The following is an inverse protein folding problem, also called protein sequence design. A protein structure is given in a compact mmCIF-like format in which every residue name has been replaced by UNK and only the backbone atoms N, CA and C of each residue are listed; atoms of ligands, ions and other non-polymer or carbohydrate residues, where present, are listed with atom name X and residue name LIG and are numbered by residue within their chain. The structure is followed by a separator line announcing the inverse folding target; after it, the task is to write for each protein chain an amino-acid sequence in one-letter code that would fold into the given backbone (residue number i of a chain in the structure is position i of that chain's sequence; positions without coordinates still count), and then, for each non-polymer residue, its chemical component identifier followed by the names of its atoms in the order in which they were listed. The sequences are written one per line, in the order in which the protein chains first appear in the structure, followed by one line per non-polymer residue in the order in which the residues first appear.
data_IF_944927288906
#
_entry.id   IF_944927288906
#
_cell.length_a   1.000
_cell.length_b   1.000
_cell.length_c   1.000
_cell.angle_alpha   90.00
_cell.angle_beta   90.00
_cell.angle_gamma   90.00
#
_symmetry.space_group_name_H-M   'P 1'
#
loop_
_entity.id
_entity.type
_entity.pdbx_description
1 polymer ?
#
# COMPACT_ATOMS: atom_id res chain seq x y z
N UNK A 1 -19.80 -2.18 9.94
CA UNK A 1 -19.45 -1.16 8.79
C UNK A 1 -18.44 -0.14 9.66
N UNK A 2 -17.69 -0.05 9.15
CA UNK A 2 -16.29 0.71 9.23
C UNK A 2 -16.82 1.63 8.45
N UNK A 3 -17.48 3.04 8.97
CA UNK A 3 -17.64 4.47 8.01
C UNK A 3 -16.20 5.16 7.69
N UNK A 4 -15.71 4.94 6.94
CA UNK A 4 -14.87 5.46 5.93
C UNK A 4 -15.33 7.17 6.23
N UNK A 5 -14.84 8.19 7.17
CA UNK A 5 -15.30 9.41 6.79
C UNK A 5 -14.65 9.87 5.05
N UNK A 6 -14.87 9.56 4.38
CA UNK A 6 -14.71 10.18 3.41
C UNK A 6 -14.97 11.54 3.31
N UNK A 7 -14.29 12.98 2.91
CA UNK A 7 -14.37 14.01 2.71
C UNK A 7 -14.72 13.57 1.02
N UNK A 8 -16.10 13.91 0.85
CA UNK A 8 -16.61 13.80 -0.04
C UNK A 8 -16.19 15.27 -1.05
N UNK A 9 -15.44 14.45 -2.17
CA UNK A 9 -15.28 15.71 -3.21
C UNK A 9 -15.60 14.85 -4.34
N UNK A 10 -17.46 15.47 -4.68
CA UNK A 10 -18.05 14.93 -5.89
C UNK A 10 -17.62 15.58 -6.82
N UNK A 11 -16.94 14.64 -7.94
CA UNK A 11 -17.55 14.31 -8.88
C UNK A 11 -17.52 13.09 -9.44
N UNK A 12 -18.73 13.07 -10.34
CA UNK A 12 -18.70 12.07 -11.00
C UNK A 12 -18.36 11.74 -12.52
N UNK A 13 -17.27 11.42 -12.55
CA UNK A 13 -16.57 11.20 -13.78
C UNK A 13 -16.12 9.76 -14.25
N UNK A 14 -16.46 9.14 -15.42
CA UNK A 14 -16.26 7.84 -15.91
C UNK A 14 -14.90 7.83 -15.92
N UNK A 15 -14.12 6.93 -15.21
CA UNK A 15 -12.62 6.85 -15.20
C UNK A 15 -12.84 5.78 -16.39
N UNK A 16 -11.91 5.99 -17.99
CA UNK A 16 -12.22 5.15 -18.60
C UNK A 16 -10.54 4.23 -18.58
N UNK A 17 -11.40 2.71 -18.79
CA UNK A 17 -10.14 2.12 -17.91
C UNK A 17 -8.69 1.92 -19.03
N UNK A 18 -7.59 2.26 -18.50
CA UNK A 18 -6.42 2.37 -19.34
C UNK A 18 -6.28 0.94 -20.45
N UNK A 19 -6.82 0.05 -20.02
CA UNK A 19 -6.74 -1.50 -20.92
C UNK A 19 -7.68 -1.79 -21.01
N UNK A 20 -8.25 -1.60 -22.37
CA UNK A 20 -9.35 -2.95 -23.18
C UNK A 20 -9.25 -3.95 -22.09
N UNK A 21 -8.23 -4.40 -21.48
CA UNK A 21 -7.99 -5.57 -20.60
C UNK A 21 -9.11 -5.69 -19.63
N UNK A 22 -9.86 -6.72 -19.44
CA UNK A 22 -10.70 -7.21 -18.17
C UNK A 22 -10.65 -6.09 -17.35
N UNK A 23 -11.92 -4.88 -17.64
CA UNK A 23 -12.21 -4.44 -15.96
C UNK A 23 -12.42 -5.21 -14.86
N UNK A 24 -11.27 -4.59 -14.01
CA UNK A 24 -10.80 -5.62 -13.15
C UNK A 24 -12.46 -5.55 -11.85
N UNK A 25 -12.88 -6.80 -12.31
CA UNK A 25 -14.36 -7.01 -11.52
C UNK A 25 -14.05 -7.01 -10.04
N UNK A 26 -14.97 -7.33 -9.30
CA UNK A 26 -14.52 -7.33 -7.57
C UNK A 26 -13.09 -8.64 -7.87
N UNK A 27 -12.18 -7.75 -7.04
CA UNK A 27 -11.00 -8.26 -6.94
C UNK A 27 -11.39 -9.69 -6.06
N UNK A 28 -11.30 -10.74 -6.38
CA UNK A 28 -11.31 -12.20 -5.59
C UNK A 28 -10.20 -11.69 -4.29
N UNK A 29 -10.54 -11.19 -2.82
CA UNK A 29 -9.35 -10.83 -2.16
C UNK A 29 -9.14 -12.30 -1.98
N UNK A 30 -7.80 -12.55 -1.63
CA UNK A 30 -7.61 -14.18 -0.92
C UNK A 30 -8.01 -13.97 0.92
N UNK A 31 -8.77 -14.64 0.94
CA UNK A 31 -9.47 -15.05 2.40
C UNK A 31 -8.55 -16.10 3.38
N UNK A 32 -7.24 -15.78 4.06
CA UNK A 32 -7.15 -16.65 5.13
C UNK A 32 -7.92 -16.63 6.63
N UNK A 33 -7.96 -17.42 7.35
CA UNK A 33 -9.07 -17.32 8.74
C UNK A 33 -7.49 -16.31 9.54
N UNK A 34 -8.03 -15.51 10.34
CA UNK A 34 -7.09 -15.06 11.45
C UNK A 34 -7.60 -16.04 12.57
N UNK A 35 -5.49 -16.71 12.93
CA UNK A 35 -4.96 -17.48 13.84
C UNK A 35 -3.77 -17.09 14.46
N UNK A 36 -4.13 -16.90 15.89
CA UNK A 36 -2.75 -16.35 17.42
C UNK A 36 -2.15 -18.29 17.05
N UNK A 37 -0.96 -18.13 16.91
CA UNK A 37 0.25 -18.67 17.35
C UNK A 37 0.52 -18.16 18.87
N UNK A 38 0.59 -19.19 19.81
CA UNK A 38 1.22 -18.29 21.07
C UNK A 38 1.36 -19.66 21.97
N UNK A 39 2.58 -19.30 22.83
CA UNK A 39 2.76 -20.22 23.67
C UNK A 39 2.00 -20.40 25.31
N UNK A 40 1.12 -18.69 25.36
CA UNK A 40 0.13 -18.63 26.34
C UNK A 40 -0.88 -18.59 25.45
N UNK A 41 -2.11 -18.99 26.64
CA UNK A 41 -3.08 -18.37 26.64
C UNK A 41 -3.95 -17.06 27.32
N UNK A 42 -5.42 -17.00 27.10
CA UNK A 42 -5.83 -15.87 27.45
C UNK A 42 -6.27 -16.35 29.25
N UNK A 43 -5.23 -15.51 30.01
CA UNK A 43 -5.32 -16.11 31.55
C UNK A 43 -5.91 -15.00 32.75
N UNK A 44 -6.35 -15.04 33.72
CA UNK A 44 -6.94 -13.97 34.14
C UNK A 44 -8.16 -13.26 34.29
N UNK A 45 -8.32 -12.00 33.93
CA UNK A 45 -9.78 -11.64 33.39
C UNK A 45 -9.73 -11.13 31.74
N UNK A 46 -8.57 -11.88 31.21
CA UNK A 46 -8.74 -11.84 29.33
C UNK A 46 -9.68 -12.42 29.02
N UNK A 47 -9.92 -13.58 29.17
CA UNK A 47 -11.10 -14.62 28.83
C UNK A 47 -11.99 -13.67 29.07
N UNK A 48 -12.62 -13.03 29.66
CA UNK A 48 -14.05 -12.38 30.05
C UNK A 48 -13.84 -10.91 29.29
N UNK A 49 -13.09 -10.14 29.23
CA UNK A 49 -13.06 -8.95 28.57
C UNK A 49 -12.89 -9.61 26.73
N UNK A 50 -12.13 -10.86 25.89
CA UNK A 50 -12.65 -10.75 24.97
C UNK A 50 -13.36 -11.56 24.48
N UNK A 51 -14.47 -12.00 25.52
CA UNK A 51 -15.57 -12.34 25.26
C UNK A 51 -16.81 -10.83 25.15
N UNK A 52 -16.69 -10.17 26.20
CA UNK A 52 -17.37 -9.09 26.43
C UNK A 52 -16.80 -7.83 25.44
N UNK A 53 -15.90 -7.77 24.95
CA UNK A 53 -15.25 -6.96 23.66
C UNK A 53 -15.92 -7.62 22.00
N UNK A 54 -15.77 -8.79 22.23
CA UNK A 54 -16.68 -9.40 20.84
C UNK A 54 -17.88 -9.53 20.74
N UNK A 55 -18.38 -9.72 22.16
CA UNK A 55 -20.47 -9.04 22.37
C UNK A 55 -20.60 -8.18 21.86
N UNK A 56 -20.03 -6.96 22.28
CA UNK A 56 -20.13 -5.91 22.09
C UNK A 56 -19.68 -4.94 20.59
N UNK A 57 -18.93 -5.87 19.96
CA UNK A 57 -18.35 -5.09 18.45
C UNK A 57 -19.52 -5.82 17.81
N UNK A 58 -20.17 -7.52 18.02
CA UNK A 58 -20.84 -8.01 17.54
C UNK A 58 -22.14 -7.34 17.09
N UNK A 59 -22.86 -6.75 18.46
CA UNK A 59 -23.91 -5.79 18.83
C UNK A 59 -24.17 -4.61 17.90
N UNK A 60 -23.15 -3.93 17.14
CA UNK A 60 -22.57 -3.29 16.36
C UNK A 60 -22.29 -1.56 16.91
N UNK A 61 -21.68 -1.68 18.65
CA UNK A 61 -21.43 -0.96 19.73
C UNK A 61 -19.80 -0.32 18.67
N UNK A 62 -19.39 1.41 18.86
CA UNK A 62 -18.88 1.53 17.65
C UNK A 62 -17.43 1.98 18.53
N UNK A 63 -17.68 1.96 19.99
CA UNK A 63 -17.00 2.61 20.97
C UNK A 63 -16.75 1.58 21.85
N UNK A 64 -16.06 1.12 22.42
CA UNK A 64 -15.61 0.24 23.16
C UNK A 64 -13.70 0.66 23.55
N UNK A 65 -13.91 0.70 25.74
CA UNK A 65 -12.49 1.00 25.97
C UNK A 65 -11.88 -0.28 26.87
N UNK A 66 -10.83 -0.81 26.27
CA UNK A 66 -10.10 -1.67 27.10
C UNK A 66 -9.04 -1.30 28.16
N UNK A 67 -9.40 -1.17 29.10
CA UNK A 67 -8.74 -0.52 30.30
C UNK A 67 -7.84 -1.50 30.91
N UNK A 68 -6.69 -1.40 31.01
CA UNK A 68 -5.67 -2.63 31.73
C UNK A 68 -4.11 -1.84 31.72
N UNK A 69 -3.40 -1.94 33.00
CA UNK A 69 -2.21 -1.59 33.49
C UNK A 69 -1.14 -1.77 32.34
N UNK A 70 0.06 -1.62 32.53
CA UNK A 70 1.05 -2.13 31.67
C UNK A 70 1.68 -3.20 31.81
N UNK A 71 1.72 -4.20 30.88
CA UNK A 71 2.58 -5.55 31.49
C UNK A 71 0.55 -6.72 31.43
N UNK A 72 0.01 -6.11 31.24
CA UNK A 72 -1.34 -7.09 31.64
C UNK A 72 -1.59 -7.87 30.02
N UNK A 73 -1.03 -7.73 29.08
CA UNK A 73 -1.07 -8.12 27.77
C UNK A 73 -2.41 -7.79 26.62
N UNK A 74 -2.59 -6.52 26.97
CA UNK A 74 -3.74 -5.43 26.01
C UNK A 74 -3.02 -6.27 24.76
N UNK A 75 -1.84 -6.29 24.02
CA UNK A 75 -1.55 -6.53 22.13
C UNK A 75 -2.01 -7.69 22.35
N UNK A 76 -1.68 -9.11 23.43
CA UNK A 76 -2.16 -10.49 23.16
C UNK A 76 -3.83 -10.30 22.96
N UNK A 77 -4.19 -9.39 23.68
CA UNK A 77 -5.69 -9.77 24.18
C UNK A 77 -6.75 -9.20 22.74
N UNK A 78 -6.05 -7.94 22.03
CA UNK A 78 -6.32 -7.48 20.78
C UNK A 78 -6.18 -8.47 20.00
N UNK A 79 -5.49 -9.40 19.40
CA UNK A 79 -5.30 -10.20 18.94
C UNK A 79 -5.96 -11.78 18.62
N UNK A 80 -6.54 -11.81 20.11
CA UNK A 80 -7.07 -12.97 20.06
C UNK A 80 -8.82 -12.17 19.71
N UNK A 81 -9.14 -11.44 19.85
CA UNK A 81 -10.02 -10.32 19.72
C UNK A 81 -9.98 -10.18 18.44
N UNK A 82 -8.83 -10.02 17.79
CA UNK A 82 -9.03 -9.88 15.92
C UNK A 82 -9.14 -11.26 15.29
N UNK A 83 -8.79 -12.34 15.80
CA UNK A 83 -9.06 -14.10 15.46
C UNK A 83 -10.69 -14.04 15.79
N UNK A 84 -11.47 -13.92 16.83
CA UNK A 84 -12.55 -14.13 16.98
C UNK A 84 -13.10 -13.17 15.87
N UNK A 85 -13.13 -11.84 15.56
CA UNK A 85 -13.67 -10.77 14.65
C UNK A 85 -13.78 -11.51 13.56
N UNK A 86 -12.84 -11.69 12.94
CA UNK A 86 -12.40 -12.17 11.36
C UNK A 86 -12.34 -11.27 10.51
N UNK A 87 -12.17 -10.24 10.95
CA UNK A 87 -12.20 -8.60 10.03
C UNK A 87 -10.82 -8.00 9.63
N UNK A 88 -10.76 -7.55 8.06
CA UNK A 88 -9.13 -6.53 8.59
C UNK A 88 -9.31 -5.79 9.72
N UNK A 89 -8.20 -5.34 10.40
CA UNK A 89 -8.40 -4.48 11.65
C UNK A 89 -6.91 -3.39 11.46
N UNK A 90 -7.59 -1.76 11.41
CA UNK A 90 -6.35 -1.26 12.09
C UNK A 90 -5.94 -0.87 13.18
N UNK A 91 -5.00 -0.76 13.56
CA UNK A 91 -4.16 -0.47 14.74
C UNK A 91 -4.11 0.56 14.80
N UNK A 92 -3.77 2.00 15.27
CA UNK A 92 -3.19 3.16 15.56
C UNK A 92 -2.55 3.05 16.75
N UNK A 93 -1.20 3.67 16.73
CA UNK A 93 -0.11 3.82 17.62
C UNK A 93 0.40 5.76 17.44
N UNK A 94 0.53 6.06 18.67
CA UNK A 94 0.91 7.27 19.03
C UNK A 94 2.17 8.07 18.13
N UNK A 95 3.14 6.94 17.56
CA UNK A 95 4.43 7.53 17.42
C UNK A 95 4.79 6.16 16.37
N UNK A 96 5.92 6.55 15.62
CA UNK A 96 6.68 5.44 14.78
C UNK A 96 7.26 4.10 15.56
N UNK A 97 7.84 4.53 16.76
CA UNK A 97 8.55 3.34 17.81
C UNK A 97 7.18 2.47 18.34
N UNK A 98 6.39 2.98 19.11
CA UNK A 98 4.97 2.21 19.35
C UNK A 98 4.61 1.39 18.01
N UNK A 99 4.32 1.81 17.28
CA UNK A 99 3.75 1.08 15.53
C UNK A 99 4.63 -0.05 15.59
N UNK A 100 5.86 0.07 15.63
CA UNK A 100 6.80 -1.30 15.16
C UNK A 100 6.91 -2.17 15.99
N UNK A 101 7.17 -1.51 17.15
CA UNK A 101 6.58 -2.74 18.70
C UNK A 101 5.41 -3.54 18.57
N UNK A 102 4.49 -2.57 17.86
CA UNK A 102 2.82 -3.35 17.98
C UNK A 102 3.13 -4.17 16.82
N UNK A 103 3.40 -3.81 15.59
CA UNK A 103 3.83 -4.46 14.36
C UNK A 103 4.71 -5.79 14.43
N UNK A 104 5.43 -6.08 15.46
CA UNK A 104 6.27 -6.86 15.83
C UNK A 104 5.56 -7.99 16.79
N UNK A 105 5.17 -7.59 17.74
CA UNK A 105 4.37 -8.25 18.63
C UNK A 105 2.98 -8.72 17.95
N UNK A 106 2.61 -8.33 17.00
CA UNK A 106 1.06 -8.87 15.86
C UNK A 106 2.09 -10.09 15.17
N UNK A 107 3.02 -9.51 14.73
CA UNK A 107 3.42 -10.99 13.56
C UNK A 107 3.51 -11.61 14.29
N UNK A 108 4.57 -11.85 15.78
CA UNK A 108 4.85 -12.90 16.15
C UNK A 108 3.18 -14.10 16.87
N UNK A 109 2.31 -13.21 16.94
CA UNK A 109 0.83 -13.87 17.11
C UNK A 109 0.38 -14.19 16.27
N UNK A 110 0.21 -13.85 14.97
CA UNK A 110 -0.58 -13.79 13.97
C UNK A 110 0.48 -14.17 12.35
N UNK A 111 1.60 -15.24 12.59
CA UNK A 111 2.75 -15.56 11.83
C UNK A 111 2.43 -15.81 10.85
N UNK A 112 0.62 -16.39 10.21
CA UNK A 112 0.18 -16.76 8.91
C UNK A 112 -0.17 -15.80 7.98
N UNK A 113 -0.76 -14.67 9.30
CA UNK A 113 -1.62 -13.30 8.05
C UNK A 113 -0.70 -12.42 7.93
N UNK A 114 -1.24 -11.56 7.60
CA UNK A 114 -0.40 -10.17 6.82
C UNK A 114 -0.90 -9.09 8.19
N UNK A 115 0.45 -8.88 8.49
CA UNK A 115 0.49 -7.65 9.47
C UNK A 115 1.48 -6.85 9.22
N UNK A 116 1.14 -5.70 8.58
CA UNK A 116 1.55 -4.83 7.79
C UNK A 116 1.81 -3.51 8.43
N UNK A 117 2.76 -3.11 8.30
CA UNK A 117 3.45 -1.48 9.11
C UNK A 117 3.48 -0.13 8.03
N UNK A 118 2.51 0.89 8.37
CA UNK A 118 2.40 2.12 7.87
C UNK A 118 2.70 3.49 8.88
N UNK A 119 3.68 3.84 8.73
CA UNK A 119 3.97 5.27 9.25
C UNK A 119 4.36 6.35 7.74
N UNK A 120 4.97 7.38 8.19
CA UNK A 120 5.83 8.65 7.87
C UNK A 120 7.01 7.75 6.79
N UNK A 121 7.33 7.86 5.71
CA UNK A 121 8.44 7.26 5.22
C UNK A 121 9.41 8.50 5.34
N UNK A 122 9.55 9.77 5.73
CA UNK A 122 9.65 10.64 5.88
C UNK A 122 11.05 10.59 7.13
N UNK A 123 12.39 9.78 7.12
CA UNK A 123 13.10 10.31 8.11
C UNK A 123 13.56 11.65 9.03
N UNK A 124 13.95 12.54 8.15
CA UNK A 124 14.03 13.97 8.32
C UNK A 124 13.13 14.85 7.52
N UNK A 125 12.59 15.76 7.93
CA UNK A 125 11.90 16.92 7.40
C UNK A 125 12.02 18.18 8.00
N UNK A 126 12.88 18.91 7.09
CA UNK A 126 13.13 20.52 7.63
C UNK A 126 12.56 21.56 6.36
N UNK A 127 11.32 22.36 6.87
CA UNK A 127 10.62 23.24 5.71
C UNK A 127 11.21 23.81 5.56
N UNK A 128 11.27 24.85 4.75
CA UNK A 128 12.20 26.23 4.12
C UNK A 128 11.62 27.18 4.87
N UNK A 129 13.07 27.53 4.96
CA UNK A 129 12.34 28.83 5.88
C UNK A 129 13.21 30.45 5.58
N UNK A 130 12.44 31.81 5.52
CA UNK A 130 13.54 32.92 5.69
C UNK A 130 13.76 33.78 6.96
N UNK A 131 15.19 33.86 7.32
CA UNK A 131 15.23 34.56 8.35
C UNK A 131 15.83 36.04 8.01
N UNK A 132 14.49 37.02 7.88
CA UNK A 132 15.02 38.22 7.44
C UNK A 132 16.13 38.83 8.12
N UNK A 133 16.57 38.61 9.39
CA UNK A 133 17.38 39.29 9.98
C UNK A 133 19.02 39.07 9.61
N UNK A 134 19.31 38.08 9.21
CA UNK A 134 20.20 37.76 8.28
C UNK A 134 20.66 37.49 6.67
N UNK A 135 19.14 37.89 6.11
CA UNK A 135 19.13 37.85 4.45
C UNK A 135 19.20 36.06 4.46
N UNK A 136 19.05 34.80 5.07
CA UNK A 136 19.23 34.00 5.00
C UNK A 136 18.60 33.06 4.67
N UNK A 137 18.28 32.32 3.52
CA UNK A 137 17.33 31.21 3.24
C UNK A 137 17.74 30.21 3.30
N UNK A 138 16.54 29.35 4.06
CA UNK A 138 16.95 27.60 4.69
C UNK A 138 16.53 26.81 3.52
N UNK A 139 17.05 26.29 2.81
CA UNK A 139 16.23 25.06 1.57
C UNK A 139 15.47 24.06 2.24
N UNK A 140 14.66 23.98 1.61
CA UNK A 140 13.69 22.76 2.14
C UNK A 140 14.87 21.43 2.06
N UNK A 141 14.70 20.14 3.08
CA UNK A 141 15.55 19.37 3.23
C UNK A 141 14.83 17.92 3.95
N UNK A 142 14.79 17.28 2.94
CA UNK A 142 14.03 15.93 3.74
C UNK A 142 14.54 14.75 2.76
N UNK A 143 14.97 13.68 3.80
CA UNK A 143 15.27 12.21 3.58
C UNK A 143 13.94 10.98 3.46
N UNK A 144 14.42 10.36 2.41
CA UNK A 144 13.17 9.28 2.78
C UNK A 144 13.60 8.27 2.75
N UNK A 145 13.12 7.18 3.57
CA UNK A 145 13.85 5.52 3.90
C UNK A 145 12.91 4.78 2.93
N UNK A 146 13.55 4.45 1.60
CA UNK A 146 13.02 3.43 0.93
C UNK A 146 12.50 1.64 1.28
N UNK A 147 12.72 1.42 2.75
CA UNK A 147 12.40 0.35 3.28
C UNK A 147 10.77 0.90 3.93
N UNK A 148 10.97 2.17 4.16
CA UNK A 148 9.64 2.50 5.05
C UNK A 148 8.33 2.78 3.73
N UNK A 149 9.17 2.97 2.84
CA UNK A 149 8.32 3.03 1.75
C UNK A 149 7.41 1.82 0.88
N UNK A 150 8.38 1.44 0.95
CA UNK A 150 8.00 -0.33 0.88
C UNK A 150 7.18 -0.96 1.21
N UNK A 151 7.17 -0.57 2.62
CA UNK A 151 6.46 -1.04 3.87
C UNK A 151 4.96 -0.76 3.68
N UNK A 152 4.88 0.38 3.03
CA UNK A 152 3.36 1.37 3.08
C UNK A 152 2.92 1.21 1.84
N UNK A 153 3.82 0.41 0.64
CA UNK A 153 3.33 -0.12 -0.52
C UNK A 153 2.93 -1.71 -0.07
N UNK A 154 3.48 -2.09 0.70
CA UNK A 154 2.89 -3.12 1.04
C UNK A 154 1.60 -3.64 1.72
N UNK A 155 1.90 -2.68 2.63
CA UNK A 155 0.26 -2.19 3.33
C UNK A 155 -1.06 -2.06 2.33
N UNK A 156 -0.84 -1.14 1.26
CA UNK A 156 -2.00 -1.24 0.74
C UNK A 156 -2.51 -2.28 -0.36
N UNK A 157 -0.95 -2.87 -0.97
CA UNK A 157 -1.76 -4.25 -1.96
C UNK A 157 -2.11 -4.99 -1.04
N UNK A 158 -1.68 -5.18 0.06
CA UNK A 158 -2.07 -6.32 1.06
C UNK A 158 -3.75 -6.12 1.27
N UNK A 159 -3.97 -4.99 1.75
CA UNK A 159 -5.36 -3.89 1.86
C UNK A 159 -6.34 -4.78 0.47
N UNK A 160 -5.62 -4.54 -0.79
CA UNK A 160 -6.63 -4.16 -1.81
C UNK A 160 -6.34 -5.97 -1.68
N UNK A 161 -5.71 -6.76 -1.87
CA UNK A 161 -5.67 -8.42 -2.36
C UNK A 161 -6.01 -9.45 -1.26
N UNK A 162 -6.07 -9.00 -0.10
CA UNK A 162 -6.41 -9.77 1.57
C UNK A 162 -7.24 -9.26 1.95
N UNK A 163 -8.05 -9.96 2.65
CA UNK A 163 -9.01 -9.95 3.70
C UNK A 163 -8.27 -10.24 5.13
N UNK A 164 -7.35 -10.90 5.41
CA UNK A 164 -6.89 -11.22 6.59
C UNK A 164 -5.40 -10.57 7.20
N UNK A 165 -5.99 -9.10 6.95
CA UNK A 165 -4.91 -8.15 7.37
C UNK A 165 -4.99 -7.18 8.26
N UNK A 166 -4.11 -6.65 8.93
CA UNK A 166 -3.54 -5.76 10.13
C UNK A 166 -2.67 -5.27 10.03
N UNK A 167 -3.40 -3.92 9.74
CA UNK A 167 -2.25 -2.98 9.82
C UNK A 167 -2.05 -1.84 10.47
N UNK A 168 -0.90 -2.06 11.28
CA UNK A 168 -0.43 -1.09 12.54
C UNK A 168 -0.02 0.25 11.72
N UNK A 169 -0.63 1.03 12.37
CA UNK A 169 -0.06 2.91 11.87
C UNK A 169 0.25 3.63 13.07
N UNK A 170 0.77 5.25 12.44
CA UNK A 170 1.19 6.23 13.16
C UNK A 170 -0.55 6.85 12.74
N UNK A 171 -0.06 7.77 13.10
CA UNK A 171 -0.91 9.44 12.46
C UNK A 171 -1.41 9.27 10.83
N UNK A 172 0.01 8.99 10.46
CA UNK A 172 -0.07 8.84 8.72
C UNK A 172 -1.03 8.12 7.92
N UNK A 173 -1.86 7.54 8.58
CA UNK A 173 -2.83 6.68 7.89
C UNK A 173 -4.17 7.50 7.52
N UNK A 174 -4.32 8.68 8.60
CA UNK A 174 -5.31 9.42 8.13
C UNK A 174 -5.27 10.74 6.44
N UNK A 175 -3.73 10.68 6.05
CA UNK A 175 -3.74 11.50 5.08
C UNK A 175 -3.99 10.37 3.57
N UNK A 176 -4.68 11.42 2.94
CA UNK A 176 -4.73 10.92 1.81
C UNK A 176 -3.85 10.57 0.79
N UNK A 177 -3.94 9.33 0.15
CA UNK A 177 -3.19 8.42 -1.11
C UNK A 177 -3.52 8.60 -2.04
N UNK A 178 -4.85 9.01 -2.22
CA UNK A 178 -5.48 8.93 -3.84
C UNK A 178 -6.98 7.91 -3.53
N UNK A 179 -7.40 7.18 -4.13
CA UNK A 179 -8.80 6.18 -4.10
C UNK A 179 -8.32 5.03 -4.24
N UNK A 180 -8.81 4.08 -3.35
CA UNK A 180 -7.97 2.99 -3.49
C UNK A 180 -8.40 2.25 -5.01
N UNK A 181 -10.02 2.38 -5.48
CA UNK A 181 -10.19 2.35 -7.06
C UNK A 181 -9.32 2.77 -8.23
N UNK A 182 -8.58 3.63 -8.06
CA UNK A 182 -7.74 4.25 -8.83
C UNK A 182 -6.06 3.76 -9.11
N UNK A 183 -5.88 2.89 -7.91
CA UNK A 183 -4.32 2.39 -7.64
C UNK A 183 -4.91 0.60 -8.11
N UNK A 184 -6.33 0.02 -7.88
CA UNK A 184 -6.66 -1.16 -8.18
C UNK A 184 -6.29 -1.20 -9.69
N UNK A 185 -7.44 -0.38 -9.97
CA UNK A 185 -7.66 0.03 -11.72
C UNK A 185 -6.83 0.00 -12.59
N UNK A 186 -5.34 0.27 -11.84
CA UNK A 186 -4.09 0.63 -12.50
C UNK A 186 -3.15 -0.67 -12.38
N UNK A 187 -3.54 -1.87 -11.53
CA UNK A 187 -2.58 -2.72 -11.41
C UNK A 187 -2.94 -3.43 -12.16
N UNK A 188 -1.61 -4.55 -12.81
CA UNK A 188 -1.70 -5.52 -14.22
C UNK A 188 -2.05 -7.12 -13.41
N UNK A 189 -2.62 -7.54 -14.13
CA UNK A 189 -2.85 -9.06 -13.91
C UNK A 189 -2.39 -9.64 -15.01
N UNK A 190 -1.62 -10.58 -15.10
CA UNK A 190 -1.12 -11.62 -15.65
C UNK A 190 -1.34 -12.93 -15.25
N UNK A 191 -2.19 -13.73 -16.57
CA UNK A 191 -2.65 -15.23 -16.40
C UNK A 191 -1.62 -15.57 -17.29
N UNK A 192 -1.11 -17.44 -16.59
CA UNK A 192 -0.42 -18.37 -17.72
C UNK A 192 -0.82 -18.97 -18.93
N UNK A 193 -0.34 -18.34 -19.91
CA UNK A 193 -1.49 -19.09 -21.21
C UNK A 193 -2.46 -17.62 -21.78
N UNK A 194 -2.26 -16.10 -21.28
CA UNK A 194 -2.75 -15.07 -21.76
C UNK A 194 -2.27 -14.45 -22.35
N UNK A 195 -2.66 -14.12 -23.75
CA UNK A 195 -2.70 -13.49 -24.76
C UNK A 195 -2.01 -12.00 -24.72
N UNK A 196 -0.78 -11.91 -24.45
CA UNK A 196 -0.57 -10.22 -24.43
C UNK A 196 0.69 -9.56 -25.28
N UNK A 197 0.60 -9.39 -26.47
CA UNK A 197 1.82 -8.27 -26.76
C UNK A 197 2.60 -8.09 -25.86
N UNK A 198 3.79 -8.59 -25.87
CA UNK A 198 5.00 -8.24 -25.00
C UNK A 198 5.48 -6.38 -24.68
N UNK A 199 5.39 -5.91 -26.22
CA UNK A 199 5.58 -4.45 -26.38
C UNK A 199 4.77 -3.52 -25.42
N UNK A 200 3.38 -4.19 -25.43
CA UNK A 200 2.44 -3.44 -25.14
C UNK A 200 2.39 -3.74 -23.24
N UNK A 201 3.03 -4.93 -22.97
CA UNK A 201 2.81 -5.24 -21.67
C UNK A 201 4.26 -4.04 -20.88
N UNK A 202 5.36 -4.46 -21.94
CA UNK A 202 6.39 -3.09 -21.21
C UNK A 202 6.11 -1.93 -21.34
N UNK A 203 5.22 -1.30 -21.74
CA UNK A 203 4.34 0.45 -21.66
C UNK A 203 3.45 0.33 -20.90
N UNK A 204 2.70 -0.67 -20.33
CA UNK A 204 1.70 -0.85 -19.28
C UNK A 204 2.71 -0.88 -18.39
N UNK A 205 3.57 -1.23 -18.25
CA UNK A 205 4.62 -0.94 -16.89
C UNK A 205 5.35 0.38 -16.31
N UNK A 206 5.43 1.50 -17.65
CA UNK A 206 5.83 2.23 -17.18
C UNK A 206 4.89 3.38 -17.61
N UNK A 207 3.83 2.66 -17.43
CA UNK A 207 2.19 3.95 -17.45
C UNK A 207 2.08 3.73 -15.81
N UNK A 208 1.86 2.43 -15.39
CA UNK A 208 1.98 2.01 -13.96
C UNK A 208 3.62 2.82 -12.51
N UNK A 209 4.12 3.40 -13.47
CA UNK A 209 5.33 4.45 -12.89
C UNK A 209 6.71 3.40 -12.48
N UNK A 210 6.92 2.02 -13.45
CA UNK A 210 8.34 0.81 -13.33
C UNK A 210 8.79 1.75 -14.53
N UNK A 211 10.05 1.99 -13.81
CA UNK A 211 11.24 2.50 -14.75
C UNK A 211 11.73 1.29 -15.48
N UNK A 212 12.48 0.84 -16.38
CA UNK A 212 12.78 0.22 -17.34
C UNK A 212 14.47 0.43 -16.93
N UNK A 213 14.98 -0.67 -16.40
CA UNK A 213 16.88 -0.61 -16.13
C UNK A 213 17.46 -1.63 -16.09
N UNK A 214 17.83 -2.36 -17.35
CA UNK A 214 18.59 -3.85 -17.46
C UNK A 214 19.77 -3.47 -16.54
N UNK A 215 20.34 -2.37 -16.43
CA UNK A 215 21.49 -2.90 -15.19
C UNK A 215 21.41 -2.57 -14.07
N UNK A 216 20.91 -1.71 -13.37
CA UNK A 216 20.57 -1.49 -12.03
C UNK A 216 19.33 -1.92 -11.73
N UNK A 217 18.85 -3.53 -11.36
CA UNK A 217 18.16 -4.05 -11.06
C UNK A 217 16.74 -3.73 -9.74
N UNK A 218 16.67 -2.86 -9.73
CA UNK A 218 16.13 -1.93 -7.77
C UNK A 218 14.59 -2.24 -7.86
N UNK A 219 13.56 -2.04 -6.58
CA UNK A 219 12.33 -1.71 -6.11
C UNK A 219 11.99 -0.59 -7.42
N UNK A 220 10.64 -1.08 -7.93
CA UNK A 220 10.25 -0.24 -9.07
C UNK A 220 10.63 -0.01 -10.33
N UNK A 221 11.68 -1.04 -10.69
CA UNK A 221 12.01 -1.50 -12.23
C UNK A 221 11.50 -2.63 -12.68
N UNK A 222 12.21 -2.10 -13.70
CA UNK A 222 11.54 -3.78 -14.68
C UNK A 222 13.21 -4.11 -16.09
N UNK A 223 13.62 -5.17 -15.91
CA UNK A 223 13.99 -5.28 -17.27
C UNK A 223 13.88 -6.56 -18.02
N UNK A 224 14.16 -6.01 -19.27
CA UNK A 224 13.51 -6.83 -20.43
C UNK A 224 14.42 -7.57 -21.18
N UNK A 225 15.00 -8.93 -21.40
CA UNK A 225 15.94 -9.74 -22.35
C UNK A 225 15.35 -10.88 -22.60
N UNK A 226 15.25 -10.95 -24.17
CA UNK A 226 14.68 -11.72 -25.17
C UNK A 226 12.77 -11.88 -24.59
N UNK A 227 12.80 -13.03 -24.33
CA UNK A 227 11.36 -13.64 -24.07
C UNK A 227 10.88 -13.51 -22.77
N UNK A 228 11.77 -12.85 -21.60
CA UNK A 228 12.12 -12.97 -20.56
C UNK A 228 11.89 -11.42 -20.00
N UNK A 229 10.56 -10.99 -18.90
CA UNK A 229 10.66 -9.72 -18.37
C UNK A 229 10.29 -9.70 -16.49
N UNK A 230 11.69 -9.01 -15.97
CA UNK A 230 11.74 -9.71 -14.83
C UNK A 230 11.22 -8.15 -14.42
N UNK A 231 10.52 -8.25 -13.09
CA UNK A 231 10.01 -7.03 -12.17
C UNK A 231 10.40 -7.20 -10.92
N UNK A 232 10.78 -5.84 -10.10
CA UNK A 232 11.07 -5.93 -8.80
C UNK A 232 9.78 -5.14 -8.32
N UNK A 233 8.85 -5.63 -7.41
CA UNK A 233 7.53 -4.88 -7.30
C UNK A 233 8.05 -3.37 -6.06
N UNK A 234 7.35 -2.52 -6.18
CA UNK A 234 7.89 -1.55 -5.36
C UNK A 234 7.36 -1.58 -3.22
N UNK A 235 6.45 -3.22 -3.59
CA UNK A 235 6.18 -3.64 -2.23
C UNK A 235 6.45 -5.12 -1.78
N UNK A 236 7.02 -5.59 -2.93
CA UNK A 236 7.96 -6.99 -2.21
C UNK A 236 9.37 -6.90 -2.08
N UNK A 237 9.59 -7.95 -1.76
CA UNK A 237 11.43 -8.13 -1.70
C UNK A 237 11.83 -9.17 -3.07
N UNK A 238 11.08 -9.87 -3.32
CA UNK A 238 11.17 -10.74 -4.39
C UNK A 238 10.81 -10.16 -5.42
N UNK A 239 11.15 -10.85 -7.36
CA UNK A 239 10.93 -10.36 -7.98
C UNK A 239 10.20 -11.36 -9.07
N UNK A 240 9.56 -10.51 -9.86
CA UNK A 240 8.23 -11.69 -10.81
C UNK A 240 8.82 -11.59 -12.24
N UNK A 241 9.04 -13.24 -12.26
CA UNK A 241 9.56 -13.20 -13.91
C UNK A 241 8.51 -13.87 -14.68
N UNK A 242 8.39 -12.96 -15.81
CA UNK A 242 7.40 -13.39 -16.91
C UNK A 242 8.10 -13.88 -18.22
N UNK A 243 8.28 -15.30 -18.42
CA UNK A 243 8.55 -15.75 -19.62
C UNK A 243 7.54 -15.65 -20.73
N UNK A 244 7.88 -15.16 -21.95
CA UNK A 244 6.82 -15.37 -23.19
C UNK A 244 7.44 -16.48 -24.00
N UNK A 245 6.24 -17.07 -24.77
CA UNK A 245 6.37 -17.37 -25.86
C UNK A 245 5.51 -16.79 -27.50
N UNK A 246 6.23 -16.14 -28.15
CA UNK A 246 5.23 -14.84 -28.60
C UNK A 246 4.88 -13.75 -28.05
N UNK A 247 3.68 -13.93 -28.51
CA UNK A 247 2.42 -13.27 -27.19
C UNK A 247 1.58 -13.64 -26.13
N UNK A 248 2.14 -15.00 -26.34
CA UNK A 248 1.53 -15.82 -24.90
C UNK A 248 2.61 -15.73 -23.78
N UNK A 249 1.89 -15.62 -22.45
CA UNK A 249 2.63 -15.39 -21.29
C UNK A 249 2.48 -17.17 -21.03
N UNK A 250 4.06 -17.66 -21.36
CA UNK A 250 3.95 -19.27 -20.85
C UNK A 250 4.38 -19.28 -19.34
N UNK A 251 5.52 -18.79 -19.04
CA UNK A 251 5.58 -19.38 -17.23
C UNK A 251 5.55 -18.06 -16.55
N UNK A 252 4.75 -17.85 -15.23
CA UNK A 252 5.28 -16.68 -14.30
C UNK A 252 6.02 -17.08 -12.74
N UNK A 253 7.00 -16.58 -12.27
CA UNK A 253 7.67 -17.00 -10.92
C UNK A 253 8.07 -15.96 -10.45
N UNK A 254 8.23 -16.39 -8.83
CA UNK A 254 8.90 -15.06 -7.88
C UNK A 254 10.14 -16.03 -7.89
N UNK A 255 11.04 -15.15 -8.37
CA UNK A 255 12.45 -15.33 -8.23
C UNK A 255 13.24 -14.34 -7.36
N UNK A 256 14.48 -14.41 -6.79
CA UNK A 256 15.75 -14.15 -5.99
C UNK A 256 15.91 -13.15 -6.80
N UNK A 257 15.90 -11.96 -6.26
CA UNK A 257 16.21 -10.44 -7.43
C UNK A 257 17.45 -10.42 -7.89
N UNK A 258 18.65 -11.07 -6.74
CA UNK A 258 20.13 -10.90 -6.90
C UNK A 258 20.55 -12.23 -7.79
N UNK A 259 20.71 -13.40 -7.56
CA UNK A 259 20.57 -14.86 -7.86
C UNK A 259 19.86 -15.13 -8.88
N UNK A 260 18.32 -14.17 -9.32
CA UNK A 260 17.51 -15.36 -10.48
C UNK A 260 16.92 -16.69 -10.27
N UNK A 261 17.50 -16.80 -8.79
CA UNK A 261 17.04 -18.37 -8.56
C UNK A 261 15.26 -18.78 -8.18
N UNK A 262 14.73 -19.01 -8.90
CA UNK A 262 13.29 -19.40 -8.66
C UNK A 262 13.31 -19.57 -7.68
N UNK A 263 11.86 -19.07 -6.71
CA UNK A 263 11.45 -19.54 -5.51
C UNK A 263 10.36 -20.26 -5.49
N UNK A 264 9.24 -19.90 -6.40
CA UNK A 264 7.60 -20.50 -6.89
C UNK A 264 7.50 -19.70 -8.04
N UNK A 265 6.49 -20.77 -8.53
CA UNK A 265 5.80 -21.07 -9.72
C UNK A 265 4.20 -20.58 -9.40
N UNK A 266 4.17 -19.47 -10.09
CA UNK A 266 2.43 -19.45 -9.79
C UNK A 266 1.47 -19.42 -11.16
N UNK A 267 0.39 -19.19 -11.07
CA UNK A 267 -0.45 -19.37 -12.41
C UNK A 267 -0.94 -17.74 -12.60
N UNK A 268 -0.48 -16.83 -11.76
CA UNK A 268 -1.30 -15.64 -11.58
C UNK A 268 -0.34 -14.55 -10.76
N UNK A 269 -0.03 -13.47 -11.54
CA UNK A 269 0.60 -12.37 -10.69
C UNK A 269 0.20 -11.20 -11.11
N UNK A 270 -0.31 -10.38 -10.04
CA UNK A 270 -1.25 -8.81 -10.08
C UNK A 270 0.21 -7.96 -9.33
N UNK A 271 0.53 -7.11 -10.47
CA UNK A 271 1.40 -6.31 -10.45
C UNK A 271 0.69 -4.37 -10.44
N UNK A 272 1.01 -4.19 -8.84
CA UNK A 272 0.42 -3.04 -8.54
C UNK A 272 1.72 -2.01 -8.75
N UNK A 273 0.89 -0.42 -8.80
CA UNK A 273 1.69 0.79 -8.96
C UNK A 273 3.15 1.07 -8.64
N UNK A 274 4.35 1.63 -8.93
CA UNK A 274 5.07 1.92 -8.74
C UNK A 274 5.40 2.87 -7.68
N UNK A 275 4.08 3.62 -7.48
CA UNK A 275 3.80 4.82 -6.63
C UNK A 275 2.12 4.65 -6.59
N UNK A 276 2.02 5.52 -5.07
CA UNK A 276 0.69 5.79 -4.49
C UNK A 276 -0.01 6.63 -5.43
N UNK A 277 0.79 7.45 -5.88
CA UNK A 277 0.11 8.84 -7.09
C UNK A 277 0.15 8.68 -8.15
N UNK A 278 -0.82 7.60 -8.83
CA UNK A 278 -0.78 7.09 -10.43
C UNK A 278 -1.82 7.68 -10.44
N UNK A 279 -2.00 8.96 -11.52
CA UNK A 279 -2.84 9.61 -12.30
C UNK A 279 -3.07 9.74 -13.40
N UNK A 280 -4.63 9.60 -13.92
CA UNK A 280 -4.62 8.87 -15.20
C UNK A 280 -4.34 9.87 -16.24
N UNK A 281 -4.41 9.99 -17.47
CA UNK A 281 -3.53 10.53 -18.68
C UNK A 281 -4.70 11.86 -18.82
N UNK A 282 -5.91 11.75 -18.52
CA UNK A 282 -7.24 12.73 -18.24
C UNK A 282 -7.06 13.06 -17.20
N UNK A 283 -6.76 13.05 -16.14
CA UNK A 283 -6.48 13.64 -14.97
C UNK A 283 -5.58 14.37 -14.80
N UNK A 284 -4.37 14.04 -15.59
CA UNK A 284 -3.02 15.07 -15.89
C UNK A 284 -3.52 15.99 -16.64
N UNK A 285 -3.92 15.76 -17.84
CA UNK A 285 -4.30 16.74 -18.89
C UNK A 285 -5.53 17.70 -18.09
N UNK A 286 -6.12 17.24 -17.21
CA UNK A 286 -6.63 18.29 -16.79
C UNK A 286 -5.97 19.14 -15.50
N UNK A 287 -5.48 18.79 -14.97
CA UNK A 287 -4.87 19.20 -13.66
C UNK A 287 -3.68 19.96 -14.34
N UNK A 288 -3.55 19.54 -15.47
CA UNK A 288 -2.00 20.96 -16.70
C UNK A 288 -3.16 21.90 -17.24
N UNK A 289 -4.06 22.03 -17.35
CA UNK A 289 -5.24 23.08 -17.35
C UNK A 289 -5.44 23.97 -16.35
N UNK A 290 -5.45 23.09 -15.05
CA UNK A 290 -6.05 23.92 -13.83
C UNK A 290 -5.09 24.68 -13.30
N UNK A 291 -3.42 24.16 -13.59
CA UNK A 291 -2.42 24.54 -13.12
C UNK A 291 -1.94 26.27 -14.11
N UNK A 292 -2.53 25.49 -15.34
CA UNK A 292 -2.22 27.00 -15.95
C UNK A 292 -3.08 28.09 -16.11
N UNK A 293 -4.22 27.97 -15.55
CA UNK A 293 -5.20 28.65 -15.67
C UNK A 293 -4.96 30.01 -13.81
N UNK A 294 -4.96 28.85 -12.67
CA UNK A 294 -4.58 28.87 -11.31
C UNK A 294 -3.08 29.99 -11.59
N UNK A 295 -2.10 29.73 -12.31
CA UNK A 295 -0.98 30.71 -12.51
C UNK A 295 -1.06 31.91 -13.19
N UNK A 296 -2.03 31.94 -14.27
CA UNK A 296 -2.39 33.06 -14.59
C UNK A 296 -3.04 33.88 -13.71
N UNK A 297 -4.12 33.93 -13.29
CA UNK A 297 -4.40 34.76 -12.26
C UNK A 297 -3.38 34.98 -10.69
N UNK A 298 -3.04 33.84 -10.15
CA UNK A 298 -1.94 34.21 -9.47
C UNK A 298 -0.55 35.24 -10.57
N UNK A 299 -0.40 35.22 -11.24
CA UNK A 299 0.45 36.13 -11.99
C UNK A 299 -0.33 37.81 -12.11
N UNK A 300 -1.48 37.64 -12.45
CA UNK A 300 -2.13 39.44 -12.49
C UNK A 300 -2.12 39.79 -11.10
N UNK A 301 -2.28 38.63 -9.86
CA UNK A 301 -2.53 39.01 -8.72
C UNK A 301 -1.18 39.81 -8.34
N UNK A 302 0.07 38.93 -8.55
CA UNK A 302 1.26 39.45 -8.14
C UNK A 302 1.37 41.15 -8.78
N UNK A 303 1.54 41.21 -9.97
CA UNK A 303 1.62 42.54 -10.87
C UNK A 303 1.04 43.47 -10.34
N UNK A 304 -0.18 43.07 -10.15
CA UNK A 304 -1.17 44.44 -9.53
C UNK A 304 -0.91 44.74 -7.85
N UNK A 305 -0.27 43.71 -7.06
CA UNK A 305 0.77 44.45 -6.04
C UNK A 305 1.86 45.60 -6.14
N UNK A 306 2.48 45.29 -6.88
CA UNK A 306 3.78 45.98 -7.33
C UNK A 306 5.52 44.87 -7.25
#
# INVERSE_FOLDING_TARGET
RVRLVGMAFAAEHPILPVSEHRPVGEVERRSAEFRVESEYQPAGDQPAAIAELNERLNRGERDVVLMGATGTGKSATAAWLIEQQQRPTLVMAPNKTLAAQLANELRQLLPHNAVEYFVSYYDYYQPEAYIAQTDTYIEKDSSINEDVERLRHSATSALLSRRDVVVVSSVSCIYGLGTPQSYLDRSVVLEEGEEIDRDRFLRLLVDIQYERNDVGFTRGTFRAKGDTVDIIPAYEERAVRIEFFGDDVDELYYIHPLTGDVLERVDEVRIFPATHYVAGPERMARAIEDIKEELAERLAELENRG
#
